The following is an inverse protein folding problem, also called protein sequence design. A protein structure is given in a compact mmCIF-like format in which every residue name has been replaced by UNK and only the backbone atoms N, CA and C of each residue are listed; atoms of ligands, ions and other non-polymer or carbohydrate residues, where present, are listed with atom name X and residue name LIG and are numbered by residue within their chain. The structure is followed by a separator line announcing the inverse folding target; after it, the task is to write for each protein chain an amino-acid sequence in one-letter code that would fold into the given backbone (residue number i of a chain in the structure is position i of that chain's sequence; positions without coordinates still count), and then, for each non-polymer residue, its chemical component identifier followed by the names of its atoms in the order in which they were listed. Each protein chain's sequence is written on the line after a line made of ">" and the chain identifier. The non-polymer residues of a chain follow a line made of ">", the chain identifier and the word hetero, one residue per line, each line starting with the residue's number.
data_IF_289801868249
#
_entry.id   IF_289801868249
#
_cell.length_a   1.000
_cell.length_b   1.000
_cell.length_c   1.000
_cell.angle_alpha   90.00
_cell.angle_beta   90.00
_cell.angle_gamma   90.00
#
_symmetry.space_group_name_H-M   'P 1'
#
loop_
_entity.id
_entity.type
_entity.pdbx_description
1 polymer ?
#
# COMPACT_ATOMS: atom_id res chain seq x y z
N UNK A 1 -7.07 -2.17 -0.84
CA UNK A 1 -5.14 -2.86 -1.28
C UNK A 1 -4.48 -1.76 -0.92
N UNK A 2 -4.80 -0.53 -0.49
CA UNK A 2 -3.59 0.82 -0.94
C UNK A 2 -2.99 0.82 0.58
N UNK A 3 -3.55 0.70 1.93
CA UNK A 3 -2.65 0.24 3.14
C UNK A 3 -1.87 -1.16 3.09
N UNK A 4 -2.28 -1.93 2.52
CA UNK A 4 -1.69 -3.16 2.41
C UNK A 4 -0.20 -2.88 1.40
N UNK A 5 -0.58 -2.00 0.75
CA UNK A 5 0.58 -1.49 -0.23
C UNK A 5 1.57 -0.44 0.56
N UNK A 6 1.03 0.04 1.29
CA UNK A 6 1.34 1.39 2.43
C UNK A 6 2.28 0.60 3.46
N UNK A 7 2.19 -0.53 3.59
CA UNK A 7 2.95 -1.67 4.68
C UNK A 7 3.83 -2.72 4.35
N UNK A 8 3.99 -2.64 3.31
CA UNK A 8 5.14 -3.05 2.16
C UNK A 8 5.09 -4.40 1.71
N UNK A 9 3.39 -4.73 2.02
CA UNK A 9 3.25 -5.93 1.18
C UNK A 9 3.46 -6.38 -0.83
N UNK A 10 3.98 -7.19 -0.56
CA UNK A 10 3.95 -7.71 -2.71
C UNK A 10 2.39 -7.84 -2.70
N UNK A 11 2.40 -7.86 -4.04
CA UNK A 11 1.09 -8.22 -5.12
C UNK A 11 0.03 -9.38 -4.93
N UNK A 12 1.42 -10.37 -4.27
CA UNK A 12 1.17 -11.59 -4.23
C UNK A 12 0.15 -11.75 -2.98
N UNK A 13 0.76 -10.72 -1.64
CA UNK A 13 0.49 -10.95 -0.20
C UNK A 13 -1.10 -9.98 0.04
N UNK A 14 -0.83 -8.76 -1.19
CA UNK A 14 -2.19 -8.28 -1.16
C UNK A 14 -3.36 -9.29 -1.65
N UNK A 15 -3.20 -9.88 -2.92
CA UNK A 15 -4.23 -10.93 -3.48
C UNK A 15 -4.77 -11.67 -2.62
N UNK A 16 -3.58 -12.29 -1.57
CA UNK A 16 -4.17 -13.33 -0.50
C UNK A 16 -4.94 -12.41 0.38
N UNK A 17 -3.83 -11.44 0.76
CA UNK A 17 -5.10 -10.90 2.12
C UNK A 17 -6.52 -10.72 1.72
N UNK A 18 -6.78 -10.03 0.11
CA UNK A 18 -7.99 -9.52 -0.07
C UNK A 18 -8.81 -10.62 -0.84
N UNK A 19 -8.70 -11.82 -0.66
CA UNK A 19 -9.30 -12.97 -1.38
C UNK A 19 -9.74 -12.63 -3.12
N UNK A 20 -8.58 -12.28 -3.98
CA UNK A 20 -9.06 -11.55 -5.34
C UNK A 20 -7.93 -11.88 -6.02
N UNK A 21 -7.91 -12.23 -7.20
CA UNK A 21 -6.65 -12.85 -8.64
C UNK A 21 -5.54 -11.24 -8.15
N UNK A 22 -4.43 -11.87 -8.74
CA UNK A 22 -3.20 -11.12 -9.36
C UNK A 22 -3.72 -10.15 -10.42
N UNK A 23 -4.14 -10.60 -10.98
CA UNK A 23 -4.82 -9.76 -12.28
C UNK A 23 -5.80 -8.46 -12.04
N UNK A 24 -6.30 -9.03 -11.04
CA UNK A 24 -7.57 -7.59 -10.34
C UNK A 24 -6.57 -6.57 -9.26
N UNK A 25 -5.21 -7.23 -8.51
CA UNK A 25 -4.88 -6.30 -7.51
C UNK A 25 -4.30 -5.46 -8.46
N UNK A 26 -3.55 -5.85 -9.57
CA UNK A 26 -2.75 -5.31 -10.63
C UNK A 26 -3.77 -3.95 -11.26
N UNK A 27 -5.26 -4.43 -11.49
CA UNK A 27 -5.99 -3.43 -12.24
C UNK A 27 -6.24 -2.24 -11.36
N UNK A 28 -6.48 -2.71 -9.75
CA UNK A 28 -6.77 -1.70 -9.14
C UNK A 28 -5.91 -0.68 -9.19
N UNK A 29 -4.21 -1.50 -9.05
CA UNK A 29 -2.95 -0.06 -8.82
C UNK A 29 -3.01 0.62 -9.73
N UNK A 30 -3.45 0.39 -11.50
CA UNK A 30 -3.14 1.19 -11.91
C UNK A 30 -4.34 2.46 -12.17
N UNK A 31 -5.28 1.81 -11.88
CA UNK A 31 -6.93 2.84 -11.60
C UNK A 31 -6.54 3.94 -10.33
N UNK A 32 -5.64 3.41 -9.24
CA UNK A 32 -4.98 4.08 -8.33
C UNK A 32 -3.77 4.84 -8.24
N UNK A 33 -2.91 4.43 -9.54
CA UNK A 33 -1.56 5.61 -9.83
C UNK A 33 -2.07 6.12 -10.89
N UNK A 34 -3.09 6.25 -11.74
CA UNK A 34 -3.38 7.14 -12.35
C UNK A 34 -4.85 8.46 -11.33
N UNK A 35 -5.41 7.68 -10.96
CA UNK A 35 -5.67 8.95 -9.79
C UNK A 35 -5.28 9.36 -8.87
N UNK A 36 -4.21 8.77 -8.68
CA UNK A 36 -3.22 10.08 -7.64
C UNK A 36 -2.31 10.36 -8.25
N UNK A 37 -1.79 10.62 -9.53
CA UNK A 37 -1.18 10.91 -10.43
C UNK A 37 0.18 9.94 -10.00
N UNK A 38 0.92 9.47 -9.83
CA UNK A 38 1.73 8.42 -9.07
C UNK A 38 2.63 7.40 -10.07
N UNK A 39 3.95 7.32 -10.17
CA UNK A 39 4.29 6.31 -10.94
C UNK A 39 4.25 4.97 -10.04
N UNK A 40 4.58 4.64 -8.91
CA UNK A 40 4.03 3.58 -8.26
C UNK A 40 2.83 3.60 -6.98
N UNK A 41 2.52 2.24 -6.70
CA UNK A 41 1.52 2.07 -5.80
C UNK A 41 2.26 2.36 -4.42
N UNK A 42 3.25 2.46 -4.04
CA UNK A 42 3.58 2.67 -3.04
C UNK A 42 3.79 4.19 -2.87
N UNK A 43 4.49 5.20 -3.79
CA UNK A 43 4.14 6.54 -3.72
C UNK A 43 2.82 6.66 -3.65
N UNK A 44 1.23 6.30 -4.41
CA UNK A 44 0.59 6.20 -4.14
C UNK A 44 -0.38 6.10 -3.05
N UNK A 45 0.37 5.48 -1.97
CA UNK A 45 -0.18 5.22 -0.57
C UNK A 45 0.74 5.99 0.23
N UNK A 46 2.13 6.56 -0.29
CA UNK A 46 2.24 7.30 0.93
C UNK A 46 1.63 9.19 0.50
N UNK A 47 1.26 9.36 -0.67
CA UNK A 47 -0.02 10.51 -0.81
C UNK A 47 -1.28 10.40 -0.11
N UNK A 48 -1.79 9.86 -0.61
CA UNK A 48 -3.32 9.44 -0.22
C UNK A 48 -3.49 8.92 1.30
N UNK A 49 -2.53 8.01 2.41
CA UNK A 49 -3.26 7.28 3.37
C UNK A 49 -2.86 8.54 4.31
N UNK A 50 -3.56 8.54 5.02
CA UNK A 50 -3.15 9.54 6.43
C UNK A 50 -1.89 9.44 6.74
N UNK A 51 -1.17 9.80 7.17
CA UNK A 51 0.46 10.10 7.72
C UNK A 51 0.23 9.35 8.99
N UNK A 52 0.74 8.37 9.81
CA UNK A 52 0.62 8.45 11.00
C UNK A 52 1.81 9.62 11.54
N UNK A 53 1.72 10.36 12.54
CA UNK A 53 2.29 11.47 13.23
C UNK A 53 3.72 10.87 13.43
N UNK A 54 5.00 11.61 12.86
CA UNK A 54 5.98 10.56 13.49
C UNK A 54 6.81 9.78 14.85
N UNK A 55 5.59 10.58 15.44
CA UNK A 55 5.69 10.07 16.75
C UNK A 55 5.59 8.33 17.16
N UNK A 56 4.50 8.01 16.35
CA UNK A 56 4.50 6.35 15.88
C UNK A 56 5.42 5.95 15.24
N UNK A 57 6.44 6.14 14.39
CA UNK A 57 7.45 5.85 13.90
C UNK A 57 8.18 5.49 14.66
N UNK A 58 8.43 5.52 16.09
CA UNK A 58 9.59 5.16 17.17
C UNK A 58 9.30 4.04 17.66
N UNK A 59 7.48 3.50 17.58
CA UNK A 59 7.13 2.50 18.27
C UNK A 59 7.25 1.22 17.18
N UNK A 60 7.58 1.23 16.16
CA UNK A 60 8.01 -0.52 15.18
C UNK A 60 9.10 -0.47 15.25
N UNK A 61 9.98 0.05 15.88
CA UNK A 61 11.27 -0.40 16.26
C UNK A 61 11.79 -1.00 17.03
N UNK A 62 11.33 -1.69 18.09
CA UNK A 62 11.23 -1.70 19.19
C UNK A 62 10.84 -3.56 19.42
N UNK A 63 10.92 -4.09 18.69
CA UNK A 63 10.21 -5.64 18.64
C UNK A 63 11.70 -6.59 17.55
N UNK A 64 12.67 -6.68 18.79
CA UNK A 64 13.75 -7.71 18.13
C UNK A 64 14.07 -8.66 19.58
#
# INVERSE_FOLDING_TARGET
>A
MLALAGAGLSTEDIAAALWISRGTVRKHAEHIRERCGTHTLAEAAARALPQAPAAALGAVRARR
#
